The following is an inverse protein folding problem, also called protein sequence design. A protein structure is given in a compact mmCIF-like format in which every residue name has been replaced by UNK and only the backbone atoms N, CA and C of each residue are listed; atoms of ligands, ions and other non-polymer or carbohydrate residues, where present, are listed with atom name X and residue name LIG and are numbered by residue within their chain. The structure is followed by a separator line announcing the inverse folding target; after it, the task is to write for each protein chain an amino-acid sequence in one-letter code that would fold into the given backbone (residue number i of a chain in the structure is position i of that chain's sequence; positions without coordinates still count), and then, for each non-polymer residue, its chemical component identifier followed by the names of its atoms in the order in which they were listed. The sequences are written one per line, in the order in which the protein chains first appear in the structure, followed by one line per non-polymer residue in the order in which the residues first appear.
data_IF_381183454191
#
_entry.id   IF_381183454191
#
_cell.length_a   1.000
_cell.length_b   1.000
_cell.length_c   1.000
_cell.angle_alpha   90.00
_cell.angle_beta   90.00
_cell.angle_gamma   90.00
#
_symmetry.space_group_name_H-M   'P 1'
#
loop_
_entity.id
_entity.type
_entity.pdbx_description
1 polymer ?
#
# COMPACT_ATOMS: atom_id res chain seq x y z
N UNK A 1 22.52 -45.71 63.22
CA UNK A 1 22.30 -44.45 62.74
C UNK A 1 21.77 -44.45 61.47
N UNK A 2 20.64 -44.27 60.73
CA UNK A 2 19.88 -44.58 59.31
C UNK A 2 20.12 -43.18 58.56
N UNK A 3 20.23 -43.15 57.94
CA UNK A 3 20.73 -41.76 56.92
C UNK A 3 19.56 -41.62 55.50
N UNK A 4 18.86 -40.64 56.21
CA UNK A 4 17.74 -40.12 54.85
C UNK A 4 18.49 -39.48 54.10
N UNK A 5 18.10 -39.85 53.03
CA UNK A 5 18.48 -39.59 51.88
C UNK A 5 17.25 -38.85 51.06
N UNK A 6 17.10 -37.39 51.10
CA UNK A 6 15.90 -36.09 50.36
C UNK A 6 16.13 -36.42 49.11
N UNK A 7 15.31 -36.94 48.07
CA UNK A 7 15.68 -36.89 46.65
C UNK A 7 14.66 -35.28 46.37
N UNK A 8 15.52 -33.98 45.95
CA UNK A 8 14.62 -32.82 45.38
C UNK A 8 14.44 -33.38 43.79
N UNK A 9 13.03 -33.51 43.77
CA UNK A 9 12.55 -33.47 42.15
C UNK A 9 12.28 -32.02 41.47
N UNK A 10 12.97 -31.58 40.34
CA UNK A 10 12.56 -30.06 40.11
C UNK A 10 11.87 -30.61 38.74
N UNK A 11 10.78 -30.17 38.80
CA UNK A 11 9.73 -30.20 38.25
C UNK A 11 10.09 -28.74 37.25
N UNK A 12 10.82 -28.96 36.23
CA UNK A 12 10.83 -28.00 35.19
C UNK A 12 9.32 -28.03 34.45
N UNK A 13 8.86 -26.64 34.58
CA UNK A 13 7.33 -26.65 33.64
C UNK A 13 8.10 -25.88 32.41
N UNK A 14 7.86 -26.66 31.35
CA UNK A 14 7.97 -26.38 30.03
C UNK A 14 6.44 -25.24 29.98
N UNK A 15 6.47 -24.30 29.44
CA UNK A 15 6.18 -22.68 29.05
C UNK A 15 5.85 -23.19 27.48
N UNK A 16 5.11 -23.91 27.22
CA UNK A 16 4.63 -23.47 25.78
C UNK A 16 3.99 -22.05 25.31
N UNK A 17 4.66 -21.44 24.89
CA UNK A 17 4.81 -20.40 24.18
C UNK A 17 3.61 -21.10 23.04
N UNK A 18 2.40 -20.77 22.61
CA UNK A 18 1.84 -20.83 22.10
C UNK A 18 2.33 -19.89 20.57
N UNK A 19 2.48 -19.85 19.52
CA UNK A 19 2.53 -18.67 18.59
C UNK A 19 1.30 -17.88 18.53
N UNK A 20 1.79 -16.68 19.20
CA UNK A 20 1.09 -15.14 18.70
C UNK A 20 -0.11 -15.76 16.94
N UNK A 21 -0.77 -16.05 16.86
CA UNK A 21 -1.61 -15.55 15.94
C UNK A 21 -1.87 -14.56 15.48
N UNK A 22 -1.09 -13.76 14.53
CA UNK A 22 -1.33 -12.74 14.02
C UNK A 22 -2.64 -12.38 13.57
N UNK A 23 -3.71 -11.77 14.46
CA UNK A 23 -4.90 -11.63 14.26
C UNK A 23 -4.92 -10.81 12.85
N UNK A 24 -5.69 -11.65 11.47
CA UNK A 24 -5.63 -11.31 10.32
C UNK A 24 -6.81 -9.87 10.01
N UNK A 25 -6.38 -8.80 9.65
CA UNK A 25 -6.73 -7.54 9.73
C UNK A 25 -8.39 -7.82 8.75
N UNK A 26 -9.32 -7.90 9.38
CA UNK A 26 -10.54 -7.70 8.57
C UNK A 26 -11.37 -7.10 7.26
N UNK A 27 -11.58 -7.40 5.90
CA UNK A 27 -11.17 -7.47 4.79
C UNK A 27 -12.42 -6.04 5.17
N UNK A 28 -13.47 -6.55 5.54
CA UNK A 28 -14.50 -6.00 5.76
C UNK A 28 -14.33 -4.70 6.32
N UNK A 29 -14.34 -2.93 5.93
CA UNK A 29 -14.00 -1.73 7.24
C UNK A 29 -15.04 -1.46 7.64
N UNK A 30 -14.21 -0.85 8.60
CA UNK A 30 -15.15 -0.52 9.79
C UNK A 30 -14.99 1.29 10.03
N UNK A 31 -16.31 1.98 9.83
CA UNK A 31 -16.11 3.68 10.06
C UNK A 31 -15.23 3.59 11.75
N UNK A 32 -15.35 2.39 12.39
CA UNK A 32 -15.25 2.86 14.03
C UNK A 32 -13.89 2.63 14.11
N UNK A 33 -12.71 2.60 13.09
CA UNK A 33 -12.03 2.62 12.86
C UNK A 33 -11.12 3.94 12.02
N UNK A 34 -12.32 4.63 11.61
CA UNK A 34 -12.07 6.16 11.41
C UNK A 34 -11.35 7.16 12.29
N UNK A 35 -10.36 7.95 11.37
CA UNK A 35 -9.61 9.26 12.48
C UNK A 35 -9.06 10.30 11.17
N UNK A 36 -9.39 11.46 12.28
CA UNK A 36 -9.08 12.48 11.30
C UNK A 36 -7.59 12.24 11.82
N UNK A 37 -6.56 12.59 10.03
CA UNK A 37 -4.98 12.66 10.55
C UNK A 37 -4.62 14.04 9.85
N UNK A 38 -5.34 15.03 9.34
CA UNK A 38 -4.89 16.58 9.61
C UNK A 38 -6.39 16.99 9.35
N UNK A 39 -6.38 18.93 8.99
CA UNK A 39 -7.73 19.03 9.18
C UNK A 39 -8.40 18.79 8.17
N UNK A 40 -7.84 18.50 7.05
CA UNK A 40 -8.95 18.14 5.77
C UNK A 40 -9.14 16.82 5.29
N UNK A 41 -8.13 15.81 6.12
CA UNK A 41 -7.92 14.48 6.14
C UNK A 41 -8.30 13.73 7.07
N UNK A 42 -9.11 12.38 6.24
CA UNK A 42 -9.67 11.65 7.62
C UNK A 42 -8.93 10.18 6.87
N UNK A 43 -9.12 9.04 7.67
CA UNK A 43 -8.44 7.74 7.13
C UNK A 43 -8.90 6.85 7.59
N UNK A 44 -9.88 5.98 7.18
CA UNK A 44 -10.05 4.70 7.49
C UNK A 44 -8.99 3.62 7.73
N UNK A 45 -8.85 2.75 8.61
CA UNK A 45 -7.80 2.00 8.91
C UNK A 45 -8.56 0.67 8.53
N UNK A 46 -7.46 0.16 7.43
CA UNK A 46 -7.95 -1.05 7.28
C UNK A 46 -6.73 -1.67 6.16
N UNK A 47 -7.00 -2.69 5.37
CA UNK A 47 -6.48 -2.97 4.19
C UNK A 47 -6.97 -3.11 3.23
N UNK A 48 -6.79 -2.50 2.33
CA UNK A 48 -5.93 -1.18 2.29
C UNK A 48 -6.55 -0.06 3.70
N UNK A 49 -5.60 0.99 3.61
CA UNK A 49 -5.83 2.42 4.47
C UNK A 49 -6.69 2.69 3.61
N UNK A 50 -8.19 3.75 3.94
CA UNK A 50 -8.82 4.74 2.97
C UNK A 50 -8.48 6.13 3.52
N UNK A 51 -8.47 6.91 2.40
CA UNK A 51 -8.24 8.29 2.57
C UNK A 51 -9.05 9.05 2.20
N UNK A 52 -9.83 10.40 2.86
CA UNK A 52 -11.43 10.89 2.53
C UNK A 52 -10.40 12.38 3.09
N UNK A 53 -10.44 13.28 1.63
CA UNK A 53 -10.17 14.08 1.73
C UNK A 53 -11.16 15.33 1.35
N UNK A 54 -11.82 16.53 2.25
CA UNK A 54 -12.95 17.18 2.42
C UNK A 54 -12.71 18.70 2.23
N UNK A 55 -12.92 18.99 1.80
CA UNK A 55 -13.01 20.63 1.09
C UNK A 55 -14.17 21.22 0.94
N UNK A 56 -14.25 22.43 0.99
CA UNK A 56 -15.12 23.37 1.06
C UNK A 56 -16.90 23.24 -0.16
N UNK A 57 -15.65 22.84 -1.82
CA UNK A 57 -16.16 22.49 -2.16
C UNK A 57 -17.04 21.10 -2.88
N UNK A 58 -15.72 20.78 -2.85
CA UNK A 58 -15.91 19.05 -3.00
C UNK A 58 -15.54 17.89 -2.09
N UNK A 59 -15.50 16.59 -2.21
CA UNK A 59 -14.18 15.47 -1.25
C UNK A 59 -13.88 14.73 -2.31
N UNK A 60 -13.13 14.61 -1.72
CA UNK A 60 -12.02 13.76 -2.62
C UNK A 60 -11.69 11.60 -1.51
N UNK A 61 -12.04 10.77 -2.36
CA UNK A 61 -11.83 9.84 -2.08
C UNK A 61 -10.65 9.30 -2.66
N UNK A 62 -9.65 8.67 -1.84
CA UNK A 62 -8.58 7.74 -2.17
C UNK A 62 -8.97 6.26 -1.70
N UNK A 63 -9.06 5.64 -2.52
CA UNK A 63 -9.16 4.21 -3.18
C UNK A 63 -10.35 3.94 -1.93
N UNK A 64 -11.03 2.81 -2.54
CA UNK A 64 -12.26 2.32 -2.16
C UNK A 64 -12.91 0.79 -1.39
N UNK A 65 -11.52 0.35 -1.11
CA UNK A 65 -11.80 -1.39 -0.13
C UNK A 65 -12.24 -2.03 -1.11
N UNK A 66 -12.17 -3.09 -0.79
CA UNK A 66 -12.47 -4.87 -1.38
C UNK A 66 -14.14 -5.07 -1.97
N UNK A 67 -14.40 -4.88 -2.78
CA UNK A 67 -15.64 -5.24 -3.19
C UNK A 67 -16.51 -4.02 -3.01
N UNK A 68 -17.93 -3.88 -3.88
CA UNK A 68 -19.01 -2.99 -3.29
C UNK A 68 -19.53 -2.40 -2.22
N UNK A 69 -19.63 -3.92 -1.19
CA UNK A 69 -19.87 -3.43 -0.13
C UNK A 69 -18.99 -2.64 0.67
N UNK A 70 -17.59 -2.69 0.51
CA UNK A 70 -16.86 -1.65 1.08
C UNK A 70 -16.82 -0.17 0.76
N UNK A 71 -16.84 -0.21 -0.95
CA UNK A 71 -17.12 0.93 -1.38
C UNK A 71 -17.97 1.84 -1.14
N UNK A 72 -19.78 1.19 -0.56
CA UNK A 72 -20.68 1.91 -0.07
C UNK A 72 -20.30 2.09 1.38
N UNK A 73 -19.54 1.56 2.39
CA UNK A 73 -18.71 1.94 3.48
C UNK A 73 -18.10 3.25 3.63
N UNK A 74 -17.56 3.16 2.47
CA UNK A 74 -16.39 4.66 2.38
C UNK A 74 -17.22 5.61 1.61
N UNK A 75 -18.21 5.38 0.68
CA UNK A 75 -18.74 6.63 0.07
C UNK A 75 -19.70 6.99 0.93
N UNK A 76 -20.73 6.32 2.09
CA UNK A 76 -21.69 6.61 3.38
C UNK A 76 -20.49 7.85 4.15
N UNK A 77 -19.04 6.87 4.93
CA UNK A 77 -18.29 7.83 5.27
C UNK A 77 -18.01 9.55 4.57
N UNK A 78 -17.35 9.59 2.91
CA UNK A 78 -17.12 10.05 2.63
C UNK A 78 -18.25 11.75 2.79
N UNK A 79 -19.61 11.28 2.61
CA UNK A 79 -20.82 11.42 2.51
C UNK A 79 -21.52 12.41 3.74
N UNK A 80 -20.98 11.62 5.04
CA UNK A 80 -21.22 12.15 6.31
C UNK A 80 -20.65 13.11 6.22
N UNK A 81 -19.24 12.96 6.41
CA UNK A 81 -18.04 14.26 6.40
C UNK A 81 -18.08 15.46 5.07
N UNK A 82 -19.15 15.44 4.48
CA UNK A 82 -19.12 16.27 3.64
C UNK A 82 -20.03 16.81 3.40
N UNK A 83 -19.87 18.46 3.62
CA UNK A 83 -20.92 19.28 3.38
C UNK A 83 -22.46 18.84 2.73
N UNK A 84 -23.58 19.28 2.63
CA UNK A 84 -24.74 18.59 1.75
C UNK A 84 -24.76 19.06 0.63
N UNK A 85 -24.49 18.33 -0.86
CA UNK A 85 -24.86 18.63 -2.06
C UNK A 85 -23.72 18.77 -2.68
N UNK A 86 -22.45 18.78 -1.94
CA UNK A 86 -20.89 18.88 -2.76
C UNK A 86 -20.74 17.78 -3.46
N UNK A 87 -19.83 17.72 -4.51
CA UNK A 87 -19.31 16.68 -5.71
C UNK A 87 -18.70 15.80 -5.09
N UNK A 88 -18.53 14.77 -5.35
CA UNK A 88 -18.02 13.59 -4.78
C UNK A 88 -16.95 12.77 -6.02
N UNK A 89 -15.25 12.87 -5.43
CA UNK A 89 -14.66 12.41 -6.55
C UNK A 89 -13.86 11.30 -6.01
N UNK A 90 -13.51 10.45 -6.88
CA UNK A 90 -13.06 9.22 -6.08
C UNK A 90 -11.47 8.94 -7.41
N UNK A 91 -10.57 8.36 -6.73
CA UNK A 91 -9.35 8.56 -7.40
C UNK A 91 -8.88 6.87 -6.42
N UNK A 92 -7.99 6.15 -7.16
CA UNK A 92 -7.33 5.04 -6.85
C UNK A 92 -6.25 4.70 -6.88
N UNK A 93 -4.86 4.50 -5.52
CA UNK A 93 -3.83 4.90 -5.72
C UNK A 93 -3.06 3.45 -6.83
N UNK A 94 -3.79 2.17 -6.91
CA UNK A 94 -3.17 1.48 -7.93
C UNK A 94 -4.52 0.24 -8.21
N UNK A 95 -4.26 -0.23 -9.47
CA UNK A 95 -5.39 -1.37 -9.99
C UNK A 95 -5.37 -2.36 -8.88
N UNK A 96 -4.99 -2.69 -7.90
CA UNK A 96 -5.18 -4.01 -6.91
C UNK A 96 -6.41 -4.17 -6.33
N UNK A 97 -7.21 -5.40 -6.56
CA UNK A 97 -8.61 -5.78 -6.30
C UNK A 97 -9.08 -5.03 -4.90
N UNK A 98 -8.22 -4.94 -3.95
CA UNK A 98 -8.70 -4.09 -2.11
C UNK A 98 -8.51 -2.36 -2.50
N UNK A 99 -7.99 -1.90 -3.19
CA UNK A 99 -7.93 -0.34 -3.89
C UNK A 99 -9.06 -0.02 -4.83
N UNK A 100 -9.28 -1.03 -5.77
CA UNK A 100 -10.22 -0.64 -7.05
C UNK A 100 -11.81 -0.82 -7.03
N UNK A 101 -11.75 -2.48 -6.30
CA UNK A 101 -13.31 -3.50 -6.75
C UNK A 101 -14.71 -2.59 -6.03
N UNK A 102 -14.25 -1.60 -4.68
CA UNK A 102 -15.02 -0.79 -4.53
C UNK A 102 -15.92 0.70 -5.18
N UNK A 103 -15.79 0.64 -6.30
CA UNK A 103 -16.22 1.71 -6.74
C UNK A 103 -17.69 1.40 -7.60
N UNK A 104 -18.13 0.08 -7.44
CA UNK A 104 -19.41 -0.03 -7.55
C UNK A 104 -20.51 0.42 -6.19
N UNK A 105 -20.16 0.45 -5.40
CA UNK A 105 -20.66 1.41 -4.11
C UNK A 105 -20.61 2.58 -3.83
N UNK A 106 -20.43 3.34 -4.67
CA UNK A 106 -20.23 4.95 -4.86
C UNK A 106 -21.61 5.11 -5.58
N UNK A 107 -22.31 6.24 -5.31
CA UNK A 107 -23.45 6.98 -5.66
C UNK A 107 -23.15 7.45 -7.48
N UNK A 108 -24.33 7.23 -7.89
CA UNK A 108 -24.37 8.23 -9.15
C UNK A 108 -23.89 9.30 -9.19
N UNK A 109 -23.02 9.65 -10.06
CA UNK A 109 -22.50 11.29 -9.96
C UNK A 109 -21.09 11.58 -9.61
N UNK A 110 -20.72 10.26 -8.73
CA UNK A 110 -19.08 10.17 -8.94
C UNK A 110 -18.49 10.39 -9.91
N UNK A 111 -17.37 11.08 -9.24
CA UNK A 111 -16.27 11.82 -10.42
C UNK A 111 -15.11 10.54 -10.48
N UNK A 112 -15.25 9.54 -10.99
CA UNK A 112 -13.85 8.76 -10.89
C UNK A 112 -12.73 9.53 -12.00
N UNK A 113 -11.15 9.70 -11.19
CA UNK A 113 -10.15 10.13 -12.06
C UNK A 113 -9.37 8.65 -11.81
N UNK A 114 -8.41 8.68 -12.81
CA UNK A 114 -7.62 7.64 -12.77
C UNK A 114 -6.02 7.79 -13.71
N UNK A 115 -5.09 7.73 -13.51
CA UNK A 115 -3.98 7.43 -14.47
C UNK A 115 -4.31 6.84 -15.34
N UNK A 116 -3.90 6.84 -16.89
CA UNK A 116 -4.29 6.70 -18.40
C UNK A 116 -3.40 5.08 -18.14
N UNK A 117 -2.46 4.81 -17.52
CA UNK A 117 -1.51 3.46 -17.13
C UNK A 117 -2.26 2.81 -16.79
N UNK A 118 -2.67 3.08 -15.48
CA UNK A 118 -3.32 2.34 -14.29
C UNK A 118 -4.95 1.93 -14.90
N UNK A 119 -5.47 2.73 -15.30
CA UNK A 119 -6.93 2.07 -16.28
C UNK A 119 -6.14 1.40 -17.30
N UNK A 120 -5.27 1.22 -18.23
CA UNK A 120 -5.20 0.43 -18.82
C UNK A 120 -4.48 -1.13 -18.29
N UNK A 121 -3.70 -1.21 -17.10
CA UNK A 121 -3.28 -1.98 -16.41
C UNK A 121 -4.84 -2.49 -15.50
N UNK A 122 -5.42 -2.13 -15.58
CA UNK A 122 -6.73 -2.31 -14.82
C UNK A 122 -7.67 -3.01 -15.51
N UNK A 123 -7.40 -3.07 -17.03
CA UNK A 123 -8.36 -3.19 -18.72
C UNK A 123 -7.43 -4.68 -18.51
N UNK A 124 -6.55 -4.76 -18.59
CA UNK A 124 -5.46 -6.23 -18.93
C UNK A 124 -5.64 -7.07 -18.02
N UNK A 125 -5.04 -6.66 -16.51
CA UNK A 125 -4.80 -7.16 -15.63
C UNK A 125 -5.96 -7.45 -14.66
N UNK A 126 -6.63 -6.69 -14.32
CA UNK A 126 -7.81 -6.75 -13.21
C UNK A 126 -8.57 -8.07 -13.08
N UNK A 127 -8.46 -9.12 -14.27
CA UNK A 127 -9.69 -9.92 -14.37
C UNK A 127 -8.83 -11.26 -12.97
N UNK A 128 -7.50 -11.17 -13.58
CA UNK A 128 -6.46 -12.08 -12.79
C UNK A 128 -6.61 -11.57 -11.66
N UNK A 129 -6.69 -10.61 -11.37
CA UNK A 129 -6.54 -10.40 -9.27
C UNK A 129 -7.83 -10.48 -9.36
N UNK A 130 -8.43 -10.25 -9.66
CA UNK A 130 -10.35 -10.47 -9.15
C UNK A 130 -9.95 -12.30 -8.65
N UNK A 131 -9.54 -13.10 -9.84
CA UNK A 131 -9.70 -14.32 -9.55
C UNK A 131 -8.56 -15.16 -8.14
N UNK A 132 -7.51 -14.68 -8.57
CA UNK A 132 -6.37 -14.59 -7.22
C UNK A 132 -6.72 -14.61 -5.79
N UNK A 133 -7.64 -12.90 -5.98
CA UNK A 133 -8.29 -12.21 -4.39
C UNK A 133 -9.48 -13.29 -4.10
N UNK A 134 -10.43 -14.00 -4.93
CA UNK A 134 -11.32 -14.57 -4.80
C UNK A 134 -10.96 -15.84 -4.01
N UNK A 135 -9.66 -16.29 -4.61
CA UNK A 135 -9.12 -17.83 -4.19
C UNK A 135 -8.34 -18.05 -2.38
N UNK A 136 -8.17 -16.85 -2.18
CA UNK A 136 -7.53 -16.12 -0.62
C UNK A 136 -8.17 -16.96 0.06
N UNK A 137 -9.59 -16.43 0.24
CA UNK A 137 -10.57 -16.92 1.65
C UNK A 137 -12.05 -16.59 0.38
N UNK A 138 -12.72 -17.60 1.50
CA UNK A 138 -14.19 -17.35 1.21
C UNK A 138 -14.83 -15.95 1.82
N UNK A 139 -14.39 -14.84 2.29
CA UNK A 139 -14.62 -13.93 2.79
C UNK A 139 -14.09 -12.49 1.53
N UNK A 140 -12.92 -12.94 1.11
CA UNK A 140 -12.55 -12.13 -0.80
C UNK A 140 -13.74 -12.20 -1.52
N UNK A 141 -13.65 -13.78 -1.48
CA UNK A 141 -14.80 -14.11 -2.68
C UNK A 141 -16.05 -13.94 -2.51
N UNK A 142 -16.64 -13.86 -1.05
CA UNK A 142 -18.01 -12.96 -1.13
C UNK A 142 -18.17 -11.68 -1.65
N UNK A 143 -16.98 -11.08 -0.86
CA UNK A 143 -16.57 -9.30 -1.04
C UNK A 143 -16.83 -8.86 -2.64
N UNK A 144 -16.18 -9.92 -3.38
CA UNK A 144 -16.06 -9.61 -4.86
C UNK A 144 -17.03 -10.10 -5.69
N UNK A 145 -18.04 -10.88 -5.20
CA UNK A 145 -19.32 -11.56 -6.23
C UNK A 145 -20.02 -10.41 -6.70
N UNK A 146 -20.16 -9.40 -6.42
CA UNK A 146 -20.64 -7.90 -7.47
C UNK A 146 -19.91 -6.87 -7.48
N UNK A 147 -18.46 -6.80 -7.65
CA UNK A 147 -17.95 -5.84 -7.74
C UNK A 147 -18.24 -5.02 -8.87
N UNK A 148 -18.28 -3.99 -9.27
CA UNK A 148 -17.97 -3.94 -10.65
C UNK A 148 -16.87 -2.62 -10.89
N UNK A 149 -16.29 -2.55 -12.10
CA UNK A 149 -15.17 -1.22 -11.99
C UNK A 149 -16.48 0.04 -13.14
N UNK A 150 -16.01 1.44 -12.38
CA UNK A 150 -16.38 2.70 -13.33
C UNK A 150 -15.72 2.63 -14.15
N UNK A 151 -16.23 3.29 -14.78
CA UNK A 151 -15.33 3.92 -16.17
C UNK A 151 -15.01 5.05 -15.47
N UNK A 152 -13.88 5.69 -15.68
CA UNK A 152 -12.88 6.97 -15.16
C UNK A 152 -13.68 7.97 -15.95
N UNK A 153 -13.97 9.36 -15.36
CA UNK A 153 -14.20 10.57 -16.11
C UNK A 153 -13.49 11.42 -16.67
N UNK A 154 -12.15 11.09 -15.86
CA UNK A 154 -10.94 12.09 -15.92
C UNK A 154 -9.99 10.79 -16.27
N UNK A 155 -9.26 10.75 -17.12
CA UNK A 155 -8.12 10.38 -17.56
C UNK A 155 -6.74 11.15 -17.91
N UNK A 156 -5.97 11.17 -16.58
CA UNK A 156 -4.58 12.11 -17.15
C UNK A 156 -2.99 10.95 -17.32
N UNK A 157 -1.93 11.55 -17.47
CA UNK A 157 -1.09 10.71 -18.32
C UNK A 157 0.22 10.91 -17.13
N UNK A 158 0.73 12.19 -16.49
CA UNK A 158 1.28 12.54 -15.09
C UNK A 158 0.96 12.81 -14.09
N UNK A 159 0.27 13.92 -13.95
CA UNK A 159 -0.36 14.91 -13.03
C UNK A 159 -1.84 15.16 -13.44
N UNK A 160 -2.18 15.41 -12.16
CA UNK A 160 -3.58 16.19 -12.04
C UNK A 160 -3.70 17.18 -11.09
N UNK A 161 -4.50 18.11 -11.10
CA UNK A 161 -4.74 19.23 -9.75
C UNK A 161 -5.99 19.35 -10.15
N UNK A 162 -7.18 19.22 -8.46
CA UNK A 162 -8.18 18.99 -8.42
C UNK A 162 -8.26 19.86 -7.20
N UNK A 163 -9.22 21.47 -7.65
CA UNK A 163 -9.32 22.18 -6.32
C UNK A 163 -10.44 21.54 -5.70
N UNK A 164 -10.53 21.12 -4.58
CA UNK A 164 -11.69 20.98 -3.32
C UNK A 164 -12.09 22.65 -2.87
N UNK A 165 -11.96 23.61 -2.99
CA UNK A 165 -12.42 24.73 -2.31
C UNK A 165 -11.03 25.25 -1.51
N UNK A 166 -10.70 24.94 -0.62
CA UNK A 166 -9.61 25.41 0.32
C UNK A 166 -8.42 24.47 0.43
N UNK A 167 -8.70 23.43 -0.42
CA UNK A 167 -7.61 22.22 -0.40
C UNK A 167 -7.45 21.96 -2.05
N UNK A 168 -6.12 22.51 -1.99
CA UNK A 168 -5.76 21.73 -3.44
C UNK A 168 -4.90 20.47 -3.75
N UNK A 169 -5.74 19.52 -4.27
CA UNK A 169 -4.58 17.71 -4.59
C UNK A 169 -4.11 18.01 -5.29
N UNK A 170 -2.73 17.46 -5.82
CA UNK A 170 -1.89 16.61 -6.79
C UNK A 170 -1.64 15.15 -6.64
N UNK A 171 -2.20 15.02 -7.55
CA UNK A 171 -2.21 13.32 -8.20
C UNK A 171 -1.27 13.19 -8.82
N UNK A 172 -0.24 12.58 -8.98
CA UNK A 172 0.69 12.30 -9.99
C UNK A 172 1.51 10.62 -9.81
N UNK A 173 1.71 10.52 -11.32
CA UNK A 173 2.06 9.12 -11.48
C UNK A 173 3.70 9.41 -11.62
N UNK A 174 4.19 8.84 -11.01
CA UNK A 174 6.17 9.18 -11.29
C UNK A 174 6.72 7.83 -11.89
N UNK A 175 5.99 7.08 -11.92
CA UNK A 175 6.65 6.00 -13.46
C UNK A 175 5.89 4.61 -12.69
N UNK A 176 6.48 3.28 -13.22
CA UNK A 176 6.58 2.05 -12.31
C UNK A 176 7.01 2.26 -11.32
N UNK A 177 6.61 1.60 -10.02
CA UNK A 177 7.62 0.82 -8.52
C UNK A 177 6.86 -0.69 -8.42
N UNK A 178 5.48 -0.58 -7.46
CA UNK A 178 4.70 -1.49 -6.94
C UNK A 178 3.76 -2.02 -8.16
N UNK A 179 3.07 -1.21 -8.67
CA UNK A 179 2.46 -1.45 -10.78
C UNK A 179 3.11 -0.51 -11.28
N UNK A 180 2.34 -0.32 -12.34
CA UNK A 180 2.95 0.19 -13.61
C UNK A 180 2.10 1.51 -13.34
N UNK A 181 1.01 1.55 -12.87
CA UNK A 181 0.23 2.48 -12.67
C UNK A 181 -0.22 3.25 -11.38
N UNK A 182 1.09 3.26 -10.47
CA UNK A 182 1.14 3.57 -9.34
C UNK A 182 0.98 5.24 -9.01
N UNK A 183 -0.20 6.05 -8.60
CA UNK A 183 -0.57 7.05 -7.92
C UNK A 183 -0.21 7.57 -6.53
N UNK A 184 0.30 8.47 -6.70
CA UNK A 184 0.31 9.22 -5.25
C UNK A 184 -0.23 10.49 -4.90
N UNK A 185 -1.18 10.94 -3.88
CA UNK A 185 -2.11 12.34 -4.30
C UNK A 185 -1.19 13.19 -2.92
N UNK A 186 -0.81 14.04 -2.97
CA UNK A 186 -0.02 15.31 -2.14
C UNK A 186 -1.55 16.17 -1.98
N UNK A 187 -2.17 16.46 -0.44
CA UNK A 187 -2.84 17.06 0.00
C UNK A 187 -2.08 18.58 0.78
N UNK A 188 -2.31 19.83 -0.20
CA UNK A 188 -2.34 21.25 0.38
C UNK A 188 -3.44 21.90 0.76
N UNK A 189 -3.10 22.48 2.10
CA UNK A 189 -1.83 23.08 2.32
C UNK A 189 -2.01 21.67 3.28
N UNK A 190 -2.08 20.75 3.93
CA UNK A 190 -2.25 19.97 4.91
C UNK A 190 -0.98 19.22 5.14
N UNK A 191 0.00 19.51 3.82
CA UNK A 191 1.02 18.39 3.26
C UNK A 191 0.90 16.99 3.42
N UNK A 192 0.29 16.37 3.55
CA UNK A 192 0.02 15.04 3.85
C UNK A 192 -0.26 14.30 1.70
N UNK A 193 0.33 13.28 2.29
CA UNK A 193 0.86 12.61 0.98
C UNK A 193 0.29 11.55 1.29
N UNK A 194 -0.42 10.88 0.57
CA UNK A 194 -1.41 9.61 0.79
C UNK A 194 -0.29 8.72 -0.90
N UNK A 195 0.12 7.61 -0.02
CA UNK A 195 1.51 7.23 -0.62
C UNK A 195 1.08 5.99 -1.53
N UNK A 196 -0.27 5.58 -1.36
CA UNK A 196 -0.29 3.87 -2.11
C UNK A 196 0.61 2.71 -1.57
N UNK A 197 0.73 1.61 -2.25
CA UNK A 197 2.02 1.24 -1.69
C UNK A 197 3.45 1.51 -2.55
N UNK A 198 3.59 2.66 -3.03
CA UNK A 198 4.99 3.60 -2.74
C UNK A 198 5.79 3.60 -2.29
N UNK A 199 5.32 4.15 -0.85
CA UNK A 199 6.06 4.27 0.18
C UNK A 199 5.13 3.89 1.64
N UNK A 200 5.68 2.72 2.15
CA UNK A 200 5.55 1.80 3.35
C UNK A 200 6.41 2.00 4.55
N UNK A 201 5.19 2.08 5.41
CA UNK A 201 5.99 2.03 7.07
C UNK A 201 6.48 0.79 7.61
N UNK A 202 7.96 0.50 7.47
CA UNK A 202 8.63 -0.62 7.65
C UNK A 202 7.58 -1.74 7.17
N UNK A 203 7.84 -2.26 5.50
CA UNK A 203 7.39 -2.85 4.89
C UNK A 203 8.00 -3.56 3.77
N UNK A 204 8.97 -4.87 3.32
CA UNK A 204 9.73 -4.82 2.29
C UNK A 204 8.49 -5.27 0.81
N UNK A 205 9.05 -4.82 -0.15
CA UNK A 205 8.18 -4.42 -1.06
C UNK A 205 7.74 -5.72 -2.33
N UNK A 206 7.00 -5.46 -2.41
CA UNK A 206 6.22 -6.16 -4.10
C UNK A 206 6.05 -5.43 -5.76
N UNK A 207 6.35 -6.25 -6.39
CA UNK A 207 6.48 -6.25 -7.70
C UNK A 207 5.24 -6.88 -8.90
N UNK A 208 4.95 -6.22 -9.04
CA UNK A 208 3.49 -6.84 -9.65
C UNK A 208 3.46 -6.24 -11.02
N UNK A 209 4.46 -6.15 -11.75
CA UNK A 209 4.76 -5.45 -13.32
C UNK A 209 6.26 -6.15 -13.48
N UNK A 210 6.43 -6.92 -14.86
CA UNK A 210 7.45 -7.06 -15.43
C UNK A 210 8.57 -5.72 -15.24
N UNK A 211 8.16 -5.00 -15.49
CA UNK A 211 8.51 -3.51 -15.45
C UNK A 211 9.02 -2.94 -14.42
N UNK A 212 8.19 -3.46 -13.42
CA UNK A 212 8.60 -2.97 -11.95
C UNK A 212 9.71 -3.56 -11.54
N UNK A 213 10.93 -2.77 -11.26
CA UNK A 213 11.78 -3.32 -10.70
C UNK A 213 12.65 -1.94 -8.98
N UNK A 214 13.39 -2.53 -8.65
CA UNK A 214 14.20 -2.26 -7.69
C UNK A 214 14.76 -0.41 -8.10
N UNK A 215 15.44 -0.84 -9.14
CA UNK A 215 16.24 0.63 -9.75
C UNK A 215 15.32 1.27 -10.21
N UNK A 216 13.80 0.87 -10.88
CA UNK A 216 12.73 1.69 -11.02
C UNK A 216 12.05 2.29 -10.03
N UNK A 217 11.93 1.94 -9.16
CA UNK A 217 11.14 1.68 -7.67
C UNK A 217 11.95 3.28 -7.27
N UNK A 218 13.25 2.82 -7.23
CA UNK A 218 14.22 3.89 -6.52
C UNK A 218 14.43 5.10 -7.22
N UNK A 219 14.36 4.97 -8.65
CA UNK A 219 14.15 6.59 -9.65
C UNK A 219 12.64 7.12 -9.10
N UNK A 220 11.45 6.48 -9.17
CA UNK A 220 10.40 7.01 -8.75
C UNK A 220 10.70 7.54 -7.02
N UNK A 221 11.24 6.84 -6.42
CA UNK A 221 11.40 7.70 -4.73
C UNK A 221 12.27 8.86 -4.97
N UNK A 222 13.55 9.27 -5.86
CA UNK A 222 14.14 10.08 -6.49
C UNK A 222 13.46 11.38 -6.69
N UNK A 223 12.62 10.93 -8.05
CA UNK A 223 11.62 11.74 -8.12
C UNK A 223 10.65 12.60 -7.15
N UNK A 224 9.53 12.03 -6.45
CA UNK A 224 9.00 12.13 -5.43
C UNK A 224 9.29 12.69 -4.21
N UNK A 225 10.70 12.47 -3.68
CA UNK A 225 11.39 13.52 -2.72
C UNK A 225 11.90 14.71 -3.15
N UNK A 226 12.43 14.65 -4.74
CA UNK A 226 12.77 16.22 -5.33
C UNK A 226 11.27 16.90 -5.07
N UNK A 227 9.87 16.32 -5.78
CA UNK A 227 8.59 17.48 -5.90
C UNK A 227 7.84 17.43 -4.85
N UNK A 228 8.02 16.42 -3.22
CA UNK A 228 7.27 16.19 -2.20
C UNK A 228 8.04 16.33 -1.25
N UNK A 229 7.79 17.17 -0.31
CA UNK A 229 8.50 17.16 1.13
C UNK A 229 7.09 17.28 2.30
N UNK A 230 6.75 16.00 2.58
CA UNK A 230 5.43 15.74 3.12
C UNK A 230 5.31 15.98 4.48
N UNK A 231 4.84 16.81 5.30
CA UNK A 231 4.75 16.01 6.76
C UNK A 231 4.27 14.89 7.22
N UNK A 232 3.26 14.39 6.54
CA UNK A 232 2.45 13.02 7.15
C UNK A 232 2.23 12.42 5.92
N UNK A 233 2.90 11.39 5.96
CA UNK A 233 2.70 10.31 4.87
C UNK A 233 1.51 9.16 5.39
N UNK A 234 0.28 8.87 4.71
CA UNK A 234 -0.55 7.97 4.78
C UNK A 234 -0.22 6.62 3.60
N UNK A 235 0.57 5.06 4.45
CA UNK A 235 0.44 4.25 3.39
C UNK A 235 -0.92 3.80 3.40
N UNK A 236 -0.81 3.03 2.18
CA UNK A 236 -2.02 1.93 2.59
C UNK A 236 -1.98 0.42 3.25
N UNK A 237 -0.89 -0.11 3.26
CA UNK A 237 -0.78 -1.14 4.08
C UNK A 237 -0.22 -0.94 5.34
N UNK A 238 0.40 -0.52 6.26
CA UNK A 238 1.08 -0.14 7.18
C UNK A 238 0.77 1.58 7.83
N UNK A 239 1.61 1.87 9.12
CA UNK A 239 0.97 2.66 10.03
C UNK A 239 1.39 4.28 9.34
N UNK A 240 0.17 4.82 9.48
CA UNK A 240 0.71 6.58 9.26
C UNK A 240 2.24 7.08 9.80
N UNK A 241 3.00 7.68 9.21
CA UNK A 241 4.47 8.16 9.71
C UNK A 241 4.31 9.84 9.23
N UNK A 242 5.91 9.76 9.00
CA UNK A 242 6.06 11.20 8.54
C UNK A 242 7.11 11.13 7.34
N UNK A 243 7.18 12.53 6.87
CA UNK A 243 7.83 12.36 5.72
C UNK A 243 9.54 11.83 5.56
N UNK A 244 10.06 11.25 7.01
CA UNK A 244 10.98 10.38 6.34
C UNK A 244 10.74 8.88 5.58
N UNK A 245 9.48 8.75 5.99
CA UNK A 245 8.95 7.41 5.22
C UNK A 245 9.29 7.30 3.94
N UNK A 246 9.52 8.64 3.29
CA UNK A 246 10.23 8.50 1.76
C UNK A 246 11.42 8.02 1.90
N UNK A 247 13.07 8.25 2.40
CA UNK A 247 14.01 8.42 2.59
C UNK A 247 14.18 7.13 3.14
N UNK A 248 13.62 6.63 3.78
CA UNK A 248 13.23 5.05 4.68
C UNK A 248 13.30 4.14 3.45
N UNK A 249 12.04 4.38 2.48
CA UNK A 249 11.83 3.62 1.50
C UNK A 249 13.40 3.71 0.67
N UNK A 250 13.39 4.67 0.18
CA UNK A 250 14.46 4.91 -0.72
C UNK A 250 15.47 3.74 -0.64
N UNK A 251 15.79 4.33 1.10
CA UNK A 251 17.68 3.61 0.98
C UNK A 251 17.39 2.06 1.23
N UNK A 252 15.99 1.58 1.62
CA UNK A 252 15.86 -0.04 1.60
C UNK A 252 15.69 -0.16 0.14
N UNK A 253 15.27 0.34 -0.99
CA UNK A 253 15.87 -0.06 -2.26
C UNK A 253 16.96 0.25 -2.48
N UNK A 254 17.61 1.17 -2.79
CA UNK A 254 18.75 0.98 -2.63
C UNK A 254 19.70 0.34 -2.53
N UNK A 255 19.59 -0.35 -1.16
CA UNK A 255 20.55 -1.50 -0.39
C UNK A 255 20.82 -2.82 -1.19
N UNK A 256 19.04 -2.97 -1.78
CA UNK A 256 18.59 -4.39 -2.40
C UNK A 256 19.38 -4.26 -4.21
N UNK A 257 19.14 -2.94 -4.57
CA UNK A 257 19.98 -2.41 -5.97
C UNK A 257 21.48 -2.76 -5.55
N UNK A 258 21.89 -1.70 -4.66
CA UNK A 258 23.56 -2.03 -4.72
C UNK A 258 24.13 -3.36 -3.80
N UNK A 259 23.49 -3.88 -3.41
CA UNK A 259 24.42 -5.30 -2.88
C UNK A 259 23.64 -6.71 -3.74
N UNK A 260 22.77 -6.40 -4.68
CA UNK A 260 22.53 -6.99 -5.24
C UNK A 260 23.51 -7.37 -6.47
N UNK A 261 24.03 -5.86 -6.90
CA UNK A 261 24.92 -5.46 -8.19
C UNK A 261 26.58 -5.86 -7.69
N UNK A 262 26.73 -5.66 -6.33
CA UNK A 262 28.20 -6.36 -5.80
C UNK A 262 28.21 -7.48 -5.66
N UNK A 263 27.55 -8.40 -4.99
CA UNK A 263 27.02 -9.81 -5.44
C UNK A 263 27.25 -10.29 -6.89
N UNK A 264 26.62 -9.63 -7.95
CA UNK A 264 26.61 -9.81 -8.94
C UNK A 264 27.87 -10.26 -9.83
N UNK A 265 28.70 -8.64 -9.26
CA UNK A 265 30.42 -8.50 -9.73
C UNK A 265 31.24 -9.38 -8.84
N UNK A 266 30.63 -10.06 -7.77
CA UNK A 266 31.76 -11.21 -7.06
C UNK A 266 31.65 -12.46 -7.38
N UNK A 267 30.76 -12.55 -8.57
CA UNK A 267 30.23 -13.28 -9.83
C UNK A 267 29.38 -14.67 -8.32
N UNK A 268 28.67 -14.15 -7.88
CA UNK A 268 27.57 -14.86 -6.96
C UNK A 268 26.40 -15.19 -8.04
N UNK A 269 25.92 -16.32 -8.07
CA UNK A 269 24.77 -17.01 -8.80
C UNK A 269 23.64 -15.90 -8.10
N UNK A 270 22.55 -15.89 -9.26
CA UNK A 270 21.05 -15.16 -8.39
C UNK A 270 20.86 -15.70 -7.26
N UNK A 271 20.94 -16.98 -7.15
CA UNK A 271 20.75 -18.21 -6.07
C UNK A 271 21.35 -17.45 -4.55
N UNK A 272 22.49 -17.83 -5.21
CA UNK A 272 23.23 -17.19 -3.69
C UNK A 272 23.28 -15.80 -3.26
N UNK A 273 22.85 -15.16 -4.37
CA UNK A 273 22.78 -13.79 -4.33
C UNK A 273 21.42 -13.36 -3.26
N UNK A 274 20.68 -14.29 -3.48
CA UNK A 274 19.12 -14.11 -2.94
C UNK A 274 19.00 -14.93 -1.47
N UNK A 275 19.76 -15.39 -1.60
CA UNK A 275 20.69 -16.13 0.14
C UNK A 275 20.63 -15.46 1.06
N UNK A 276 21.78 -14.68 0.04
CA UNK A 276 23.01 -14.15 0.98
C UNK A 276 22.29 -12.69 1.28
N UNK A 277 21.45 -12.10 0.29
CA UNK A 277 20.84 -10.79 0.38
C UNK A 277 19.73 -10.50 1.74
N UNK A 278 18.82 -11.72 1.42
CA UNK A 278 17.54 -11.83 2.20
C UNK A 278 18.37 -12.16 4.09
N UNK A 279 19.33 -12.71 4.27
CA UNK A 279 20.02 -12.89 5.68
C UNK A 279 20.74 -11.20 5.64
N UNK A 280 21.13 -10.35 5.07
CA UNK A 280 21.50 -9.18 5.55
C UNK A 280 20.62 -8.26 5.63
N UNK A 281 19.42 -8.28 4.85
CA UNK A 281 18.41 -7.18 4.71
C UNK A 281 17.52 -7.91 5.81
N UNK A 282 16.94 -8.94 6.77
CA UNK A 282 16.60 -9.37 7.15
C UNK A 282 17.21 -8.57 8.46
N UNK A 283 18.62 -9.12 9.04
CA UNK A 283 19.64 -8.40 9.66
C UNK A 283 19.53 -7.22 10.18
N UNK A 284 19.38 -6.07 8.78
CA UNK A 284 19.51 -5.00 8.87
C UNK A 284 18.45 -4.03 9.48
N UNK A 285 17.17 -4.63 8.82
CA UNK A 285 15.62 -4.35 8.80
C UNK A 285 15.14 -4.64 9.89
N UNK A 286 15.41 -5.33 10.94
CA UNK A 286 14.53 -5.53 11.73
C UNK A 286 12.84 -4.92 12.27
N UNK A 287 11.88 -6.23 12.40
CA UNK A 287 10.97 -5.21 12.80
C UNK A 287 9.96 -4.82 11.37
N UNK A 288 10.59 -4.63 10.09
CA UNK A 288 10.44 -4.60 9.05
C UNK A 288 9.26 -5.95 8.84
N UNK A 289 8.07 -6.04 8.27
CA UNK A 289 7.50 -6.89 7.32
C UNK A 289 7.95 -7.35 6.39
N UNK A 290 7.00 -7.88 5.68
CA UNK A 290 7.17 -9.01 4.37
C UNK A 290 8.70 -9.07 3.52
N UNK A 291 9.63 -8.91 4.69
CA UNK A 291 10.85 -9.32 4.39
C UNK A 291 11.17 -10.81 3.70
N UNK A 292 10.17 -11.87 4.13
CA UNK A 292 10.27 -13.49 3.49
C UNK A 292 10.07 -13.34 1.92
N UNK A 293 9.82 -12.03 1.19
CA UNK A 293 9.60 -12.18 0.06
C UNK A 293 10.29 -11.08 -1.16
N UNK A 294 11.84 -10.60 -0.70
CA UNK A 294 13.14 -10.71 -1.48
C UNK A 294 13.22 -10.81 -2.74
N UNK A 295 13.22 -12.16 -2.91
CA UNK A 295 13.48 -13.24 -4.07
C UNK A 295 12.68 -12.73 -6.05
N UNK A 296 11.93 -11.91 -5.74
CA UNK A 296 11.66 -11.18 -6.90
C UNK A 296 12.32 -10.45 -6.71
N UNK A 297 12.43 -9.41 -5.61
CA UNK A 297 13.04 -8.37 -6.20
C UNK A 297 14.65 -8.16 -6.27
N UNK A 298 15.42 -8.93 -6.00
CA UNK A 298 16.35 -9.91 -5.94
C UNK A 298 16.54 -10.36 -7.74
N UNK A 299 16.01 -11.23 -7.72
CA UNK A 299 15.46 -11.76 -9.24
C UNK A 299 15.97 -10.15 -10.27
N UNK A 300 15.27 -10.00 -9.83
CA UNK A 300 14.68 -8.04 -11.03
C UNK A 300 15.81 -7.28 -11.11
N UNK A 301 16.20 -7.02 -9.62
CA UNK A 301 17.93 -6.47 -9.53
C UNK A 301 19.08 -6.82 -10.09
N UNK A 302 19.45 -8.63 -9.99
CA UNK A 302 20.42 -9.31 -10.76
C UNK A 302 20.29 -9.29 -12.26
N UNK A 303 19.39 -9.26 -12.92
CA UNK A 303 18.94 -9.50 -13.91
C UNK A 303 18.84 -7.78 -15.35
N UNK A 304 18.57 -6.97 -14.06
CA UNK A 304 18.69 -5.39 -14.65
C UNK A 304 19.88 -5.06 -14.81
N UNK A 305 20.04 -4.00 -15.61
CA UNK A 305 21.40 -3.51 -15.48
C UNK A 305 21.67 -2.80 -14.48
N UNK A 306 23.31 -2.32 -14.49
CA UNK A 306 24.11 -2.24 -13.16
C UNK A 306 23.67 -0.33 -12.47
#
# INVERSE_FOLDING_TARGET
MKSLSAAILVFWAIVLCAPAHAQRVPRLLSVDNMKQVSPHVWMITGSPNIAIVVGKKATLVVDNGLGTKNGRIVADAALKLSPIGQKLYLTTTHYHAEHATGDGGFPAGTILIRPRVQQAELESEGQKLIDIFSSRSEEDKELLQDYRYLQPQILFDSDYRLDLGDVQIRLSWFGPAHTKGDEVVMVEPDSVLISGDVVQNKTGPYFYCSECTPAGWLAVMDRLAQQYHPKIVVPDHSPVGDGSLIASERAFMADIVSRTQALKSEGKSVEDTKRILAAEITAKYQGWSGLGRLDDAVGKAYSGPP
#
